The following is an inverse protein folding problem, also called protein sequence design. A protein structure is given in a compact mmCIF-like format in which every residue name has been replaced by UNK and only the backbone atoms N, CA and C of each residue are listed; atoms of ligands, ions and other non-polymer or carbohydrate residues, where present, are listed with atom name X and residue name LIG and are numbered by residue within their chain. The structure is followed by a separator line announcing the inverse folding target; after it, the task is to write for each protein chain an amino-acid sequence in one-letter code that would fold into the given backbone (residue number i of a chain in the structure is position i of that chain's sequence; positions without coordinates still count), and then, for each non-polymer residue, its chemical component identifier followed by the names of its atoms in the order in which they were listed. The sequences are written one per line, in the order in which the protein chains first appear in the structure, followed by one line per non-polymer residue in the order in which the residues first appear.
data_IF_724677257335
#
_entry.id   IF_724677257335
#
_cell.length_a   1.000
_cell.length_b   1.000
_cell.length_c   1.000
_cell.angle_alpha   90.00
_cell.angle_beta   90.00
_cell.angle_gamma   90.00
#
_symmetry.space_group_name_H-M   'P 1'
#
loop_
_entity.id
_entity.type
_entity.pdbx_description
1 polymer ?
#
# COMPACT_ATOMS: atom_id res chain seq x y z
N UNK A 1 -11.55 10.78 -22.53
CA UNK A 1 -9.85 11.06 -22.53
C UNK A 1 -9.99 11.19 -21.05
N UNK A 2 -9.04 11.13 -20.76
CA UNK A 2 -8.35 11.41 -19.49
C UNK A 2 -7.96 12.76 -19.12
N UNK A 3 -8.45 13.91 -18.16
CA UNK A 3 -7.93 14.75 -17.98
C UNK A 3 -6.56 15.44 -18.29
N UNK A 4 -5.32 14.62 -17.72
CA UNK A 4 -3.91 14.46 -17.67
C UNK A 4 -3.54 14.37 -19.56
N UNK A 5 -4.42 14.30 -20.45
CA UNK A 5 -3.97 13.97 -21.53
C UNK A 5 -4.30 14.86 -22.62
N UNK A 6 -4.93 16.16 -21.81
CA UNK A 6 -4.84 17.77 -22.03
C UNK A 6 -3.65 18.61 -22.20
N UNK A 7 -2.77 17.82 -21.21
CA UNK A 7 -1.36 18.32 -20.95
C UNK A 7 -0.15 18.29 -21.89
N UNK A 8 -1.12 17.40 -22.44
CA UNK A 8 0.23 16.33 -23.88
C UNK A 8 -0.22 16.58 -25.32
N UNK A 9 1.06 17.84 -25.93
CA UNK A 9 0.56 18.06 -27.23
C UNK A 9 0.55 17.03 -28.48
N UNK A 10 -0.36 17.57 -29.46
CA UNK A 10 -0.24 16.57 -30.55
C UNK A 10 1.38 15.72 -30.99
N UNK A 11 2.51 16.81 -30.68
CA UNK A 11 3.34 16.89 -31.29
C UNK A 11 4.51 15.72 -30.27
N UNK A 12 3.94 15.89 -29.01
CA UNK A 12 4.85 15.09 -27.62
C UNK A 12 4.12 13.41 -27.95
N UNK A 13 2.96 13.81 -28.01
CA UNK A 13 2.03 12.51 -28.37
C UNK A 13 2.54 11.39 -29.57
N UNK A 14 3.02 12.37 -30.86
CA UNK A 14 4.01 11.71 -32.17
C UNK A 14 5.73 11.26 -31.66
N UNK A 15 5.94 11.78 -31.06
CA UNK A 15 7.25 11.42 -30.69
C UNK A 15 7.01 9.96 -29.39
N UNK A 16 6.36 10.11 -28.56
CA UNK A 16 6.07 8.90 -27.32
C UNK A 16 5.74 7.74 -28.41
N UNK A 17 4.75 8.22 -29.14
CA UNK A 17 4.29 6.93 -30.08
C UNK A 17 5.48 6.23 -31.28
N UNK A 18 6.07 7.44 -31.59
CA UNK A 18 7.52 6.76 -32.45
C UNK A 18 8.71 6.23 -32.06
N UNK A 19 8.79 6.72 -30.53
CA UNK A 19 9.99 6.15 -29.69
C UNK A 19 9.43 4.85 -29.01
N UNK A 20 8.04 4.00 -29.23
CA UNK A 20 7.71 3.06 -28.56
C UNK A 20 7.18 3.30 -27.46
N UNK A 21 7.12 4.06 -26.32
CA UNK A 21 6.74 4.45 -25.17
C UNK A 21 5.28 4.00 -24.87
N UNK A 22 4.12 3.58 -25.79
CA UNK A 22 2.70 3.70 -25.58
C UNK A 22 2.80 2.07 -25.51
N UNK A 23 3.68 1.48 -25.07
CA UNK A 23 3.12 -0.20 -24.77
C UNK A 23 2.67 0.10 -23.62
N UNK A 24 1.62 -1.53 -23.85
CA UNK A 24 1.29 -1.88 -22.50
C UNK A 24 1.85 -2.81 -22.02
N UNK A 25 2.14 -2.76 -21.15
CA UNK A 25 3.10 -3.74 -20.35
C UNK A 25 1.50 -4.51 -20.17
N UNK A 26 1.70 -5.84 -20.36
CA UNK A 26 1.28 -7.01 -20.38
C UNK A 26 1.02 -7.58 -18.68
N UNK A 27 0.07 -8.26 -18.34
CA UNK A 27 0.19 -8.75 -17.17
C UNK A 27 0.74 -9.69 -17.31
N UNK A 28 1.41 -10.04 -16.06
CA UNK A 28 2.43 -11.62 -15.78
C UNK A 28 1.13 -12.62 -15.66
N UNK A 29 1.81 -14.01 -15.57
CA UNK A 29 0.69 -15.43 -15.97
C UNK A 29 0.33 -15.35 -14.17
N UNK A 30 1.53 -15.28 -13.12
CA UNK A 30 1.77 -15.06 -11.49
C UNK A 30 1.73 -14.31 -10.79
N UNK A 31 0.72 -13.41 -10.57
CA UNK A 31 -0.10 -11.91 -9.71
C UNK A 31 -0.16 -12.31 -8.67
N UNK A 32 0.14 -11.39 -7.68
CA UNK A 32 -0.12 -11.22 -6.50
C UNK A 32 -1.29 -9.56 -6.28
N UNK A 33 -1.57 -10.13 -5.50
CA UNK A 33 -1.93 -8.44 -4.64
C UNK A 33 -1.06 -7.66 -3.52
N UNK A 34 -0.95 -6.88 -3.59
CA UNK A 34 -0.10 -6.39 -2.66
C UNK A 34 -0.95 -4.87 -1.83
N UNK A 35 -0.77 -5.40 -0.57
CA UNK A 35 -1.92 -4.05 0.48
C UNK A 35 -0.77 -3.26 0.88
N UNK A 36 -0.72 -2.03 0.33
CA UNK A 36 0.32 -1.21 0.86
C UNK A 36 -0.27 -0.66 1.80
N UNK A 37 0.25 -0.48 3.29
CA UNK A 37 0.06 0.44 4.04
C UNK A 37 -0.94 0.49 4.47
N UNK A 38 -2.51 0.24 4.42
CA UNK A 38 -3.57 0.04 4.33
C UNK A 38 -3.63 -0.07 6.12
N UNK A 39 -3.48 0.59 6.63
CA UNK A 39 -3.46 0.22 8.36
C UNK A 39 -4.25 1.49 8.83
N UNK A 40 -4.35 1.25 10.30
CA UNK A 40 -5.18 2.26 10.98
C UNK A 40 -4.26 3.48 11.26
N UNK A 41 -3.12 3.97 11.03
CA UNK A 41 -2.39 5.00 10.61
C UNK A 41 -2.64 5.59 10.28
N UNK A 42 -2.86 5.02 8.57
CA UNK A 42 -3.45 5.73 7.71
C UNK A 42 -4.55 6.24 7.74
N UNK A 43 -5.74 4.95 8.06
CA UNK A 43 -6.99 4.89 7.79
C UNK A 43 -7.72 5.97 8.94
N UNK A 44 -7.45 5.75 10.05
CA UNK A 44 -7.87 5.83 11.37
C UNK A 44 -8.75 5.23 12.19
N UNK A 45 -9.20 5.38 13.20
CA UNK A 45 -10.31 4.23 13.64
C UNK A 45 -11.54 4.03 13.29
N UNK A 46 -11.83 5.54 12.90
CA UNK A 46 -13.49 5.71 12.02
C UNK A 46 -13.01 6.70 11.09
N UNK A 47 -14.43 6.88 9.88
CA UNK A 47 -14.31 7.96 8.94
C UNK A 47 -14.86 9.15 9.74
N UNK A 48 -13.57 9.93 9.52
CA UNK A 48 -14.00 11.58 9.64
C UNK A 48 -13.49 12.46 8.64
N UNK A 49 -13.73 14.25 8.96
CA UNK A 49 -12.92 14.93 7.98
C UNK A 49 -11.48 14.34 8.26
N UNK A 50 -10.28 14.79 7.40
CA UNK A 50 -9.08 15.01 7.52
C UNK A 50 -8.38 15.59 8.42
N UNK A 51 -9.26 16.87 8.77
CA UNK A 51 -8.32 17.92 9.56
C UNK A 51 -8.55 17.30 11.48
N UNK A 52 -10.29 16.57 11.30
CA UNK A 52 -10.26 15.67 12.44
C UNK A 52 -9.12 14.56 13.07
N UNK A 53 -9.15 14.08 11.53
CA UNK A 53 -8.27 12.56 12.03
C UNK A 53 -6.47 12.77 11.37
N UNK A 54 -5.98 13.57 11.61
CA UNK A 54 -4.60 14.06 11.75
C UNK A 54 -4.81 14.31 13.15
N UNK A 55 -5.33 14.67 14.00
CA UNK A 55 -5.51 14.86 15.73
C UNK A 55 -5.30 13.48 16.14
N UNK A 56 -6.14 12.40 15.49
CA UNK A 56 -5.74 11.39 15.71
C UNK A 56 -4.82 10.18 15.71
N UNK A 57 -4.61 10.55 14.67
CA UNK A 57 -3.02 9.76 14.05
C UNK A 57 -2.56 10.87 12.98
N UNK A 58 -1.36 11.63 12.70
CA UNK A 58 -0.68 12.65 11.81
C UNK A 58 -0.56 12.24 10.34
N UNK A 59 -1.08 10.68 10.30
CA UNK A 59 -0.52 10.16 8.84
C UNK A 59 -1.95 10.18 7.99
N UNK A 60 -2.67 10.08 9.13
CA UNK A 60 -4.46 9.77 8.66
C UNK A 60 -5.07 10.54 7.52
N UNK A 61 -5.72 9.93 6.47
CA UNK A 61 -6.08 10.22 5.39
C UNK A 61 -7.90 10.57 5.49
N UNK A 62 -8.02 10.27 6.77
CA UNK A 62 -9.42 10.56 6.96
C UNK A 62 -10.41 10.14 6.13
N UNK A 63 -11.64 10.77 5.63
CA UNK A 63 -12.99 9.80 5.02
C UNK A 63 -12.21 9.00 3.90
N UNK A 64 -11.58 9.93 3.03
CA UNK A 64 -11.16 9.17 1.55
C UNK A 64 -10.78 8.14 1.93
N UNK A 65 -9.78 7.44 2.73
CA UNK A 65 -9.15 6.36 3.85
C UNK A 65 -10.65 5.11 3.44
N UNK A 66 -11.49 5.54 4.48
CA UNK A 66 -13.05 4.92 4.59
C UNK A 66 -13.78 4.76 3.13
N UNK A 67 -13.51 5.75 2.22
CA UNK A 67 -14.09 5.47 1.29
C UNK A 67 -13.69 4.64 0.18
N UNK A 68 -12.22 3.97 0.62
CA UNK A 68 -11.49 3.29 -0.27
C UNK A 68 -11.74 1.78 0.29
N UNK A 69 -11.64 1.21 1.90
CA UNK A 69 -11.71 0.25 2.04
C UNK A 69 -12.87 -0.74 1.75
N UNK A 70 -13.73 -0.48 1.40
CA UNK A 70 -14.84 -1.23 0.51
C UNK A 70 -14.28 -1.63 -0.47
N UNK A 71 -13.85 -0.67 -1.84
CA UNK A 71 -13.31 -1.45 -2.79
C UNK A 71 -11.91 -2.21 -2.90
N UNK A 72 -10.92 -1.67 -1.67
CA UNK A 72 -9.60 -2.61 -1.48
C UNK A 72 -10.60 -4.39 -1.25
N UNK A 73 -11.70 -4.37 -0.05
CA UNK A 73 -12.24 -5.38 0.10
C UNK A 73 -13.04 -6.14 -0.73
N UNK A 74 -13.07 -5.65 -2.02
CA UNK A 74 -14.01 -5.97 -2.84
C UNK A 74 -13.06 -6.70 -3.75
N UNK A 75 -11.60 -6.39 -3.96
CA UNK A 75 -10.34 -6.62 -4.90
C UNK A 75 -9.78 -7.70 -4.25
N UNK A 76 -9.48 -7.53 -2.69
CA UNK A 76 -9.08 -8.82 -1.37
C UNK A 76 -9.91 -10.24 -1.97
N UNK A 77 -11.15 -10.00 -1.59
CA UNK A 77 -12.15 -11.02 -1.93
C UNK A 77 -11.61 -11.66 -3.13
N UNK A 78 -12.18 -10.92 -3.75
CA UNK A 78 -12.21 -11.14 -5.51
C UNK A 78 -10.73 -12.12 -5.27
N UNK A 79 -9.82 -11.55 -5.15
CA UNK A 79 -8.12 -11.91 -5.32
C UNK A 79 -7.99 -13.60 -4.65
N UNK A 80 -8.52 -13.36 -3.17
CA UNK A 80 -8.46 -14.24 -2.47
C UNK A 80 -9.58 -16.14 -2.57
N UNK A 81 -10.56 -15.54 -3.45
CA UNK A 81 -11.43 -16.45 -4.65
C UNK A 81 -11.24 -17.70 -5.49
N UNK A 82 -9.64 -16.52 -6.38
CA UNK A 82 -9.42 -16.70 -7.35
C UNK A 82 -7.54 -17.60 -6.96
N UNK A 83 -7.94 -17.53 -5.58
CA UNK A 83 -6.28 -18.12 -4.88
C UNK A 83 -4.97 -17.06 -5.99
N UNK A 84 -5.38 -16.03 -6.05
CA UNK A 84 -4.49 -15.17 -6.08
C UNK A 84 -3.44 -15.05 -4.99
N UNK A 85 -2.42 -14.64 -4.70
CA UNK A 85 -1.49 -15.03 -3.48
C UNK A 85 -1.99 -13.19 -2.82
N UNK A 86 -2.38 -13.09 -1.62
CA UNK A 86 -2.20 -11.61 -0.93
C UNK A 86 -0.90 -11.41 -0.07
N UNK A 87 -0.51 -10.36 -0.17
CA UNK A 87 0.64 -10.02 0.47
C UNK A 87 0.32 -8.23 1.38
N UNK A 88 0.35 -8.18 2.14
CA UNK A 88 0.55 -6.91 3.09
C UNK A 88 1.45 -6.34 3.34
N UNK A 89 1.94 -5.20 3.74
CA UNK A 89 2.84 -4.46 4.35
C UNK A 89 2.60 -3.33 5.30
N UNK A 90 2.73 -3.34 6.40
CA UNK A 90 3.01 -2.69 7.78
C UNK A 90 4.20 -2.29 8.45
N UNK A 91 4.14 -1.04 9.03
CA UNK A 91 5.53 -0.38 9.64
C UNK A 91 5.92 -1.83 10.50
N UNK A 92 7.19 -1.38 11.30
CA UNK A 92 7.75 -2.62 11.99
C UNK A 92 7.76 -1.79 13.42
N UNK A 93 7.34 -1.44 14.25
CA UNK A 93 7.88 -0.54 15.68
C UNK A 93 8.68 -0.70 16.45
N UNK A 94 9.18 -2.86 16.70
CA UNK A 94 10.33 -2.89 17.37
C UNK A 94 11.90 -2.14 16.46
N UNK A 95 11.51 -2.15 15.49
CA UNK A 95 12.83 -1.88 14.42
C UNK A 95 12.77 -0.15 14.54
N UNK A 96 12.02 0.54 14.53
CA UNK A 96 11.93 1.84 14.84
C UNK A 96 12.32 2.37 16.19
N UNK A 97 12.60 1.66 16.87
CA UNK A 97 13.19 1.86 18.43
C UNK A 97 14.45 1.60 18.75
N UNK A 98 14.69 0.79 17.23
CA UNK A 98 16.16 0.37 17.78
C UNK A 98 17.23 1.61 16.37
N UNK A 99 16.26 2.12 15.72
CA UNK A 99 17.31 2.61 14.62
C UNK A 99 16.46 4.13 14.16
N UNK A 100 15.36 4.60 14.83
CA UNK A 100 15.33 6.13 15.14
C UNK A 100 14.05 5.83 13.93
N UNK A 101 13.27 7.00 13.77
CA UNK A 101 12.02 7.38 12.96
C UNK A 101 12.76 7.58 11.97
N UNK A 102 12.70 7.48 10.55
CA UNK A 102 12.74 8.15 8.76
C UNK A 102 12.16 9.08 8.91
N UNK A 103 10.61 9.74 9.27
CA UNK A 103 11.00 10.85 9.47
C UNK A 103 10.85 11.82 10.43
N UNK A 104 10.93 13.29 10.88
CA UNK A 104 11.49 13.92 12.10
C UNK A 104 10.33 14.02 12.65
N UNK A 105 9.37 13.26 12.64
CA UNK A 105 7.92 13.39 13.78
C UNK A 105 8.34 12.50 15.18
N UNK A 106 8.86 13.23 15.60
CA UNK A 106 8.91 12.99 17.28
C UNK A 106 7.42 12.77 17.57
N UNK A 107 7.15 11.03 17.93
CA UNK A 107 5.82 11.50 18.72
C UNK A 107 6.83 9.52 19.52
N UNK A 108 6.69 9.85 20.75
CA UNK A 108 6.67 8.65 21.43
C UNK A 108 5.79 7.32 21.18
N UNK A 109 6.42 6.46 21.04
CA UNK A 109 5.81 5.40 21.14
C UNK A 109 5.55 4.33 21.59
N UNK A 110 4.63 4.21 22.15
CA UNK A 110 3.69 3.20 23.32
C UNK A 110 2.61 2.25 22.56
N UNK A 111 1.15 2.79 22.89
CA UNK A 111 0.20 1.89 22.14
C UNK A 111 -0.28 2.26 21.28
N UNK A 112 -0.01 3.78 20.98
CA UNK A 112 -0.20 4.37 19.75
C UNK A 112 0.42 3.53 18.39
N UNK A 113 1.75 3.53 18.83
CA UNK A 113 2.58 2.96 17.53
C UNK A 113 1.88 1.31 16.96
N UNK A 114 1.73 0.64 17.84
CA UNK A 114 1.02 -0.65 18.19
C UNK A 114 -0.35 -0.52 17.47
N UNK A 115 -1.03 0.18 17.74
CA UNK A 115 -2.47 0.68 16.93
C UNK A 115 -2.19 0.86 15.52
N UNK A 116 -1.64 1.97 15.58
CA UNK A 116 -1.24 2.53 14.04
C UNK A 116 -0.74 1.25 12.77
N UNK A 117 -0.07 0.53 13.43
CA UNK A 117 0.03 -0.76 12.43
C UNK A 117 -0.49 -2.08 12.26
N UNK A 118 -1.87 -1.50 12.66
CA UNK A 118 -2.90 -2.57 13.13
C UNK A 118 -3.69 -2.55 11.19
N UNK A 119 -4.26 -3.30 10.74
CA UNK A 119 -4.86 -3.80 9.69
C UNK A 119 -6.66 -3.60 10.06
N UNK A 120 -7.24 -2.09 9.26
CA UNK A 120 -8.33 -2.54 9.55
C UNK A 120 -9.63 -3.50 9.68
N UNK A 121 -10.39 -4.06 10.61
CA UNK A 121 -11.10 -5.47 10.49
C UNK A 121 -11.67 -5.78 9.12
N UNK A 122 -11.84 -4.83 8.41
CA UNK A 122 -12.88 -5.00 7.06
C UNK A 122 -11.79 -5.65 5.78
N UNK A 123 -9.99 -5.63 5.75
CA UNK A 123 -9.49 -6.03 5.19
C UNK A 123 -7.96 -6.82 6.31
N UNK A 124 -8.23 -7.45 6.93
CA UNK A 124 -7.57 -8.03 7.67
C UNK A 124 -6.93 -9.26 6.98
N UNK A 125 -6.14 -9.74 7.26
CA UNK A 125 -5.01 -10.38 6.86
C UNK A 125 -5.57 -11.87 7.26
N UNK A 126 -5.26 -12.99 6.54
CA UNK A 126 -5.87 -14.36 7.12
C UNK A 126 -4.28 -14.84 7.55
N UNK A 127 -4.34 -15.86 8.02
CA UNK A 127 -3.13 -16.29 9.15
C UNK A 127 -1.63 -17.04 7.81
N UNK A 128 -2.57 -17.06 6.79
CA UNK A 128 -1.42 -17.67 5.56
C UNK A 128 -1.02 -16.37 4.76
N UNK A 129 -1.52 -15.70 4.84
CA UNK A 129 -1.42 -14.01 4.05
C UNK A 129 0.23 -13.99 4.55
N UNK A 130 0.91 -13.51 3.56
CA UNK A 130 2.39 -12.99 3.93
C UNK A 130 2.15 -11.35 3.93
N UNK A 131 2.67 -11.14 5.76
CA UNK A 131 2.99 -10.04 5.80
C UNK A 131 4.30 -8.99 6.24
N UNK A 132 4.53 -7.90 5.52
CA UNK A 132 6.08 -7.48 5.39
C UNK A 132 5.87 -6.46 6.49
N UNK A 133 6.75 -7.09 7.31
CA UNK A 133 7.26 -5.80 8.00
C UNK A 133 8.78 -4.82 7.86
N UNK A 134 8.57 -3.36 7.61
CA UNK A 134 9.10 -2.86 7.15
C UNK A 134 9.77 -1.55 8.18
N UNK A 135 10.68 -0.87 8.10
CA UNK A 135 11.56 -0.23 8.39
C UNK A 135 11.41 1.08 7.99
N UNK A 136 11.17 1.21 6.60
CA UNK A 136 11.37 2.06 5.57
C UNK A 136 10.40 2.43 5.17
N UNK A 137 9.98 3.29 3.86
CA UNK A 137 8.80 3.61 3.02
C UNK A 137 8.79 2.31 2.38
N UNK A 138 10.08 1.90 2.12
CA UNK A 138 9.54 0.97 0.49
C UNK A 138 9.56 -0.31 1.36
N UNK A 139 8.44 -1.49 0.97
CA UNK A 139 8.42 -2.89 1.60
C UNK A 139 9.94 -3.56 0.23
N UNK A 140 10.50 -3.33 -0.55
CA UNK A 140 11.81 -3.70 -0.95
C UNK A 140 12.80 -3.50 -0.32
N UNK A 141 12.84 -2.67 0.37
CA UNK A 141 14.09 -2.52 1.36
C UNK A 141 14.16 -2.88 2.66
N UNK A 142 15.56 -3.89 2.54
CA UNK A 142 15.68 -4.12 3.89
C UNK A 142 14.71 -5.23 4.74
N UNK A 143 13.55 -5.99 3.39
CA UNK A 143 12.51 -6.99 3.95
C UNK A 143 13.14 -8.19 3.06
N UNK A 144 12.54 -9.11 3.21
CA UNK A 144 11.86 -10.41 3.00
C UNK A 144 10.72 -10.55 1.37
N UNK A 145 10.46 -9.55 1.26
CA UNK A 145 9.24 -9.35 0.04
C UNK A 145 10.24 -10.07 -1.18
N UNK A 146 11.18 -9.42 -1.42
CA UNK A 146 11.85 -10.32 -2.69
C UNK A 146 11.85 -11.78 -2.94
N UNK A 147 12.67 -11.95 -2.26
CA UNK A 147 12.55 -13.44 -1.31
C UNK A 147 11.57 -14.11 -1.27
N UNK A 148 10.16 -13.59 -0.90
CA UNK A 148 8.86 -14.42 -1.40
C UNK A 148 8.60 -14.29 -2.37
N UNK A 149 8.57 -13.07 -3.38
CA UNK A 149 8.13 -12.46 -4.61
C UNK A 149 8.71 -13.96 -5.85
N UNK A 150 9.87 -14.24 -5.75
CA UNK A 150 10.67 -15.03 -6.19
C UNK A 150 10.31 -16.21 -6.17
N UNK A 151 10.37 -16.94 -4.16
CA UNK A 151 10.07 -18.32 -3.78
C UNK A 151 8.64 -18.76 -4.48
N UNK A 152 7.89 -17.96 -4.77
CA UNK A 152 6.47 -18.22 -5.01
C UNK A 152 6.55 -17.53 -6.68
N UNK A 153 7.38 -17.69 -7.77
CA UNK A 153 7.11 -17.50 -8.81
C UNK A 153 6.46 -16.34 -9.36
N UNK A 154 6.11 -15.02 -8.60
CA UNK A 154 5.19 -14.11 -8.43
C UNK A 154 6.24 -13.18 -9.53
N UNK A 155 5.23 -12.87 -10.82
CA UNK A 155 6.22 -12.10 -11.95
C UNK A 155 4.78 -10.75 -11.88
N UNK A 156 4.14 -10.33 -11.31
CA UNK A 156 3.29 -9.27 -11.54
C UNK A 156 2.92 -8.61 -10.05
N UNK A 157 2.53 -7.12 -9.75
CA UNK A 157 1.55 -6.73 -8.15
C UNK A 157 0.99 -5.87 -9.07
#
# INVERSE_FOLDING_TARGET
MREWEAFISEEERKIYEKAGYKGKEKFGVNPALLIIDVITGFTGTKPMPVMDAIDEFPTSCGQVAWDALPKIQQLLHACRDAEVPVIYSTSDPDFKAAFGNATKRGVDATDFEKLAVQFPEMIKPNDDEFIVRKARASAFFGTHLITYLVRKNIDCL
#
